data_IF_095227827100
#
_entry.id   IF_095227827100
#
_cell.length_a   1.000
_cell.length_b   1.000
_cell.length_c   1.000
_cell.angle_alpha   90.00
_cell.angle_beta   90.00
_cell.angle_gamma   90.00
#
_symmetry.space_group_name_H-M   'P 1'
#
loop_
_entity.id
_entity.type
_entity.pdbx_description
1 polymer ?
#
# COMPACT_ATOMS: atom_id res chain seq x y z
N UNK A 1 1.13 -11.04 10.96
CA UNK A 1 0.03 -10.54 10.20
C UNK A 1 0.64 -9.97 9.25
N UNK A 2 -0.83 -10.00 8.31
CA UNK A 2 -0.47 -9.81 6.84
C UNK A 2 -1.60 -8.40 6.59
N UNK A 3 -1.38 -7.31 5.85
CA UNK A 3 -2.00 -6.29 5.52
C UNK A 3 -2.19 -6.26 4.07
N UNK A 4 -3.20 -5.91 3.32
CA UNK A 4 -2.79 -5.54 1.89
C UNK A 4 -3.96 -4.35 1.41
N UNK A 5 -3.42 -3.66 0.59
CA UNK A 5 -4.32 -2.84 0.61
C UNK A 5 -3.76 -2.45 -0.91
N UNK A 6 -5.47 -2.08 -1.58
CA UNK A 6 -5.69 -2.10 -3.34
C UNK A 6 -6.76 -1.04 -2.94
N UNK A 7 -6.37 0.06 -4.27
CA UNK A 7 -6.89 1.20 -4.80
C UNK A 7 -7.58 1.35 -5.86
N UNK A 8 -8.42 1.76 -6.38
CA UNK A 8 -9.82 1.99 -7.32
C UNK A 8 -8.59 1.92 -8.47
N UNK A 9 -7.75 2.66 -8.98
CA UNK A 9 -6.69 2.42 -10.01
C UNK A 9 -5.71 0.78 -10.31
N UNK A 10 -5.80 0.22 -9.26
CA UNK A 10 -5.42 -1.15 -9.10
C UNK A 10 -6.03 -2.10 -8.61
N UNK A 11 -6.96 -2.13 -8.31
CA UNK A 11 -8.33 -3.36 -7.96
C UNK A 11 -8.68 -4.43 -8.80
N UNK A 12 -9.23 -3.23 -9.80
CA UNK A 12 -9.27 -4.05 -11.27
C UNK A 12 -8.36 -5.30 -11.81
N UNK A 13 -6.71 -4.66 -11.67
CA UNK A 13 -5.91 -5.74 -11.88
C UNK A 13 -5.81 -6.98 -11.01
N UNK A 14 -5.82 -6.92 -9.58
CA UNK A 14 -5.93 -7.42 -8.40
C UNK A 14 -6.99 -8.22 -8.47
N UNK A 15 -8.06 -7.67 -9.29
CA UNK A 15 -9.27 -8.59 -8.79
C UNK A 15 -9.03 -9.92 -9.91
N UNK A 16 -8.59 -9.25 -11.04
CA UNK A 16 -8.23 -9.90 -12.41
C UNK A 16 -7.34 -11.15 -12.18
N UNK A 17 -6.30 -10.99 -11.19
CA UNK A 17 -5.02 -11.81 -11.23
C UNK A 17 -5.63 -12.79 -9.96
N UNK A 18 -6.50 -12.20 -8.72
CA UNK A 18 -7.20 -13.35 -8.09
C UNK A 18 -7.90 -14.06 -9.01
N UNK A 19 -8.64 -13.91 -9.96
CA UNK A 19 -9.64 -14.59 -10.02
C UNK A 19 -8.52 -15.91 -11.09
N UNK A 20 -7.93 -15.23 -11.83
CA UNK A 20 -6.67 -16.62 -12.58
C UNK A 20 -5.86 -17.62 -10.80
N UNK A 21 -5.74 -16.96 -9.86
CA UNK A 21 -5.27 -17.88 -8.43
C UNK A 21 -6.56 -18.40 -8.43
N UNK A 22 -8.06 -18.52 -9.03
CA UNK A 22 -9.04 -19.20 -8.48
C UNK A 22 -9.18 -18.97 -6.72
N UNK A 23 -9.17 -17.28 -6.65
CA UNK A 23 -8.99 -17.13 -5.53
C UNK A 23 -10.62 -17.23 -4.28
N UNK A 24 -11.15 -18.12 -3.96
CA UNK A 24 -12.30 -18.17 -3.02
C UNK A 24 -12.27 -17.68 -2.08
N UNK A 25 -11.40 -16.65 -1.59
CA UNK A 25 -11.69 -16.40 0.27
C UNK A 25 -9.93 -15.61 0.07
N UNK A 26 -9.78 -14.61 1.23
CA UNK A 26 -8.35 -14.28 1.47
C UNK A 26 -8.22 -15.17 2.48
N UNK A 27 -6.93 -15.34 2.66
CA UNK A 27 -6.14 -15.70 3.69
C UNK A 27 -5.45 -14.77 4.65
N UNK A 28 -5.29 -13.66 4.15
CA UNK A 28 -4.68 -12.36 4.41
C UNK A 28 -5.19 -11.87 5.45
N UNK A 29 -4.77 -11.73 6.87
CA UNK A 29 -5.67 -10.93 8.17
C UNK A 29 -6.66 -10.01 7.63
N UNK A 30 -5.82 -9.10 6.90
CA UNK A 30 -6.85 -7.51 6.35
C UNK A 30 -6.66 -7.80 5.10
N UNK A 31 -7.49 -7.32 4.32
CA UNK A 31 -7.48 -6.98 3.03
C UNK A 31 -8.55 -5.67 2.82
N UNK A 32 -7.81 -4.62 2.19
CA UNK A 32 -8.88 -3.37 2.02
C UNK A 32 -8.56 -2.97 0.70
N UNK A 33 -9.84 -2.60 0.07
CA UNK A 33 -10.05 -1.99 -1.60
C UNK A 33 -10.77 -0.44 -0.92
N UNK A 34 -10.16 0.64 -1.96
CA UNK A 34 -10.57 1.66 -1.60
C UNK A 34 -11.01 2.55 -3.02
N UNK A 35 -11.50 3.54 -2.92
CA UNK A 35 -11.91 3.93 -4.01
C UNK A 35 -11.23 5.96 -4.36
N UNK A 36 -10.05 5.85 -3.56
CA UNK A 36 -9.39 7.95 -3.22
C UNK A 36 -9.06 8.51 -4.58
N UNK A 37 -8.85 7.65 -5.66
CA UNK A 37 -8.86 8.37 -6.76
C UNK A 37 -9.26 8.72 -7.67
N UNK A 38 -10.81 7.89 -8.01
CA UNK A 38 -11.86 8.00 -9.05
C UNK A 38 -12.69 8.66 -8.87
N UNK A 39 -12.76 9.01 -7.34
CA UNK A 39 -14.33 9.64 -6.97
C UNK A 39 -14.62 11.08 -7.25
N UNK A 40 -13.95 11.77 -7.83
CA UNK A 40 -14.27 13.44 -8.06
C UNK A 40 -14.60 13.66 -9.37
N UNK A 41 -14.21 13.11 -10.37
CA UNK A 41 -14.43 13.11 -11.23
C UNK A 41 -14.10 11.49 -12.30
N UNK A 42 -15.06 10.76 -11.77
CA UNK A 42 -15.16 9.28 -12.39
C UNK A 42 -15.37 8.85 -13.86
N UNK A 43 -15.02 8.40 -14.90
CA UNK A 43 -15.26 7.97 -16.18
C UNK A 43 -16.15 6.45 -16.12
N UNK A 44 -16.86 6.22 -17.07
CA UNK A 44 -17.81 5.58 -17.15
C UNK A 44 -17.27 3.90 -16.90
N UNK A 45 -15.65 3.62 -16.78
CA UNK A 45 -15.16 2.41 -16.32
C UNK A 45 -14.95 2.56 -15.06
N UNK A 46 -14.74 3.80 -13.90
CA UNK A 46 -14.56 3.96 -12.57
C UNK A 46 -15.99 3.28 -11.64
N UNK A 47 -17.24 3.80 -12.49
CA UNK A 47 -18.04 3.80 -12.13
C UNK A 47 -18.66 2.50 -12.02
N UNK A 48 -18.48 1.52 -13.02
CA UNK A 48 -18.27 0.36 -13.15
C UNK A 48 -17.77 -0.96 -11.95
N UNK A 49 -16.35 -0.38 -12.03
CA UNK A 49 -15.26 -0.54 -10.53
C UNK A 49 -15.58 -0.26 -9.58
N UNK A 50 -16.57 1.29 -9.45
CA UNK A 50 -17.21 1.18 -7.99
C UNK A 50 -18.38 0.74 -7.57
N UNK A 51 -19.07 0.20 -8.49
CA UNK A 51 -20.29 -1.00 -8.29
C UNK A 51 -19.71 -2.50 -8.22
N UNK A 52 -18.91 -3.11 -9.29
CA UNK A 52 -18.48 -3.92 -9.21
C UNK A 52 -17.32 -4.76 -7.85
N UNK A 53 -16.25 -3.84 -7.98
CA UNK A 53 -15.41 -4.34 -7.11
C UNK A 53 -15.68 -4.82 -5.52
N UNK A 54 -16.37 -3.75 -5.25
CA UNK A 54 -16.91 -3.76 -3.91
C UNK A 54 -17.79 -5.29 -3.05
N UNK A 55 -18.15 -5.38 -3.94
CA UNK A 55 -18.72 -7.21 -4.00
C UNK A 55 -17.85 -8.17 -3.74
N UNK A 56 -16.87 -7.88 -5.25
CA UNK A 56 -15.65 -8.97 -5.06
C UNK A 56 -14.83 -9.10 -3.94
N UNK A 57 -14.60 -8.10 -3.18
CA UNK A 57 -13.42 -7.88 -1.70
C UNK A 57 -14.49 -8.61 -1.10
N UNK A 58 -15.81 -8.42 -0.68
CA UNK A 58 -16.62 -8.26 0.97
C UNK A 58 -16.64 -9.70 0.89
N UNK A 59 -17.35 -10.28 -0.44
CA UNK A 59 -17.84 -11.80 -0.58
C UNK A 59 -16.06 -12.68 -0.16
N UNK A 60 -15.15 -12.26 -0.46
CA UNK A 60 -13.91 -13.29 -0.31
C UNK A 60 -13.69 -12.72 1.18
N UNK A 61 -14.39 -11.86 2.06
CA UNK A 61 -13.43 -11.84 3.22
C UNK A 61 -12.82 -10.31 3.64
N UNK A 62 -12.79 -9.59 2.51
CA UNK A 62 -12.29 -8.43 2.60
C UNK A 62 -12.95 -7.08 2.75
N UNK A 63 -12.31 -5.96 3.28
CA UNK A 63 -13.16 -4.93 3.52
C UNK A 63 -13.25 -3.95 2.05
N UNK A 64 -14.01 -3.46 1.52
CA UNK A 64 -14.63 -2.63 0.99
C UNK A 64 -14.95 -1.63 1.15
N UNK A 65 -14.14 -0.22 1.02
CA UNK A 65 -14.21 1.13 1.58
C UNK A 65 -15.49 1.69 0.69
N UNK A 66 -16.33 2.45 0.53
CA UNK A 66 -17.21 3.72 -0.43
C UNK A 66 -16.89 4.23 -1.12
N UNK A 67 -17.02 4.69 -2.09
CA UNK A 67 -16.43 6.10 -3.12
C UNK A 67 -16.76 7.21 -2.08
N UNK A 68 -15.52 7.93 -1.51
CA UNK A 68 -15.99 8.77 -0.75
C UNK A 68 -15.54 8.86 0.44
N UNK A 69 -15.49 7.54 1.01
CA UNK A 69 -15.06 7.52 2.24
C UNK A 69 -13.71 7.51 2.44
N UNK A 70 -12.64 8.28 1.83
CA UNK A 70 -11.27 8.55 2.08
C UNK A 70 -9.89 8.03 1.72
N UNK A 71 -9.27 8.21 1.87
CA UNK A 71 -7.65 7.85 1.77
C UNK A 71 -7.36 6.47 2.54
N UNK A 72 -7.19 5.22 1.60
CA UNK A 72 -6.80 4.34 1.78
C UNK A 72 -5.82 3.76 3.15
N UNK A 73 -4.78 5.14 2.92
CA UNK A 73 -4.07 4.93 3.84
C UNK A 73 -3.95 5.39 5.48
N UNK A 74 -5.28 6.47 5.10
CA UNK A 74 -5.51 7.29 6.38
C UNK A 74 -6.55 6.11 7.27
N UNK A 75 -7.39 4.52 6.36
CA UNK A 75 -8.16 3.97 6.99
C UNK A 75 -7.01 2.44 7.64
N UNK A 76 -5.97 2.03 6.67
CA UNK A 76 -4.98 1.62 7.09
C UNK A 76 -4.30 1.16 8.03
N UNK A 77 -3.54 2.72 8.52
CA UNK A 77 -2.91 2.96 9.54
C UNK A 77 -3.84 3.44 10.93
N UNK A 78 -5.21 2.93 10.87
CA UNK A 78 -5.83 3.08 12.07
C UNK A 78 -6.00 1.36 12.47
N UNK A 79 -6.23 0.73 11.24
CA UNK A 79 -6.42 -0.65 11.82
C UNK A 79 -5.11 -1.78 11.82
N UNK A 80 -3.65 -0.90 11.68
CA UNK A 80 -2.98 -2.01 11.82
C UNK A 80 -2.72 -2.21 13.29
N UNK A 81 -1.91 -3.34 13.35
CA UNK A 81 -1.26 -4.21 14.52
C UNK A 81 0.11 -4.07 14.36
N UNK A 82 1.02 -3.65 15.45
CA UNK A 82 2.45 -3.92 15.42
C UNK A 82 2.69 -5.64 14.99
N UNK A 83 3.88 -5.29 14.30
CA UNK A 83 4.61 -6.68 13.83
C UNK A 83 3.99 -7.03 12.52
N UNK A 84 2.60 -6.48 12.03
CA UNK A 84 2.50 -6.88 10.48
C UNK A 84 3.41 -6.55 9.68
N UNK A 85 3.27 -7.36 8.23
CA UNK A 85 3.65 -7.47 7.42
C UNK A 85 2.74 -6.65 6.28
N UNK A 86 2.97 -5.85 5.13
CA UNK A 86 2.24 -5.40 4.34
C UNK A 86 2.33 -5.01 2.94
N UNK A 87 1.31 -5.09 1.85
CA UNK A 87 1.52 -4.83 1.00
C UNK A 87 0.91 -3.73 0.49
N UNK A 88 0.53 -2.70 -0.80
CA UNK A 88 -0.22 -2.75 -1.69
C UNK A 88 0.00 -1.91 -2.99
N UNK A 89 -0.83 -2.01 -3.79
CA UNK A 89 -0.61 -1.66 -5.34
C UNK A 89 -0.51 0.30 -5.47
N UNK A 90 -0.03 0.92 -4.05
CA UNK A 90 -0.06 1.99 -4.43
C UNK A 90 1.74 2.86 -4.07
N UNK A 91 1.71 3.14 -4.74
CA UNK A 91 3.81 4.00 -4.35
C UNK A 91 4.05 4.69 -2.89
N UNK A 92 2.70 4.81 -2.33
CA UNK A 92 2.83 5.14 -1.07
C UNK A 92 2.41 4.57 -0.04
N UNK A 93 2.66 3.39 -0.26
CA UNK A 93 2.25 1.88 0.84
C UNK A 93 3.09 2.41 2.08
N UNK A 94 2.99 2.73 2.80
CA UNK A 94 3.61 2.98 4.15
C UNK A 94 3.25 2.46 5.40
N UNK A 95 3.38 1.77 6.28
CA UNK A 95 2.89 2.02 7.33
C UNK A 95 3.91 1.85 8.14
N UNK A 96 3.13 2.95 9.84
CA UNK A 96 4.35 3.22 10.59
C UNK A 96 4.84 2.30 11.28
N UNK A 97 4.10 1.13 11.66
CA UNK A 97 4.29 0.35 12.99
C UNK A 97 4.86 -1.44 12.20
N UNK A 98 5.21 -1.53 11.50
CA UNK A 98 5.30 -2.77 10.46
C UNK A 98 6.19 -2.47 9.86
N UNK A 99 6.75 -3.69 8.91
CA UNK A 99 7.14 -3.48 7.55
C UNK A 99 6.01 -3.27 5.98
N UNK A 100 6.50 -2.62 5.57
CA UNK A 100 5.32 -2.19 4.46
C UNK A 100 6.60 -1.90 2.84
N UNK A 101 5.45 -2.39 1.70
CA UNK A 101 6.26 -2.10 0.11
C UNK A 101 5.52 -1.47 -0.47
N UNK A 102 5.54 -0.92 -1.47
CA UNK A 102 4.77 -0.92 -2.56
C UNK A 102 4.62 -2.38 -3.36
N UNK A 103 3.62 -2.57 -4.14
CA UNK A 103 3.82 -3.93 -4.86
C UNK A 103 3.08 -4.14 -5.95
N UNK A 104 3.39 -4.58 -7.40
CA UNK A 104 2.66 -4.56 -8.55
C UNK A 104 1.49 -5.77 -8.26
N UNK A 105 -0.01 -5.40 -8.79
CA UNK A 105 -0.78 -6.24 -8.84
C UNK A 105 -1.04 -7.67 -8.24
N UNK A 106 -0.08 -8.25 -9.46
CA UNK A 106 0.34 -9.63 -9.09
C UNK A 106 0.66 -9.94 -7.86
N UNK A 107 1.61 -9.47 -7.38
CA UNK A 107 2.14 -10.13 -5.74
C UNK A 107 1.09 -8.97 -4.45
N UNK A 108 0.78 -8.29 -4.86
CA UNK A 108 -0.73 -7.90 -4.09
C UNK A 108 -1.89 -8.77 -3.88
N UNK A 109 -2.17 -9.52 -5.22
CA UNK A 109 -3.20 -10.68 -5.47
C UNK A 109 -2.34 -11.97 -4.50
N UNK A 110 -1.24 -12.08 -4.89
CA UNK A 110 -0.34 -13.48 -4.14
C UNK A 110 -0.78 -13.14 -1.86
N UNK A 111 -0.01 -12.22 -2.09
CA UNK A 111 -0.35 -11.78 -0.38
C UNK A 111 -1.93 -11.57 0.24
N UNK A 112 -2.50 -11.51 -0.63
CA UNK A 112 -4.47 -11.37 -0.20
C UNK A 112 -5.21 -13.27 -0.58
N UNK A 113 -4.29 -13.40 -1.57
CA UNK A 113 -4.70 -15.00 -0.90
C UNK A 113 -4.05 -15.76 -0.60
N UNK A 114 -2.63 -15.89 -0.17
CA UNK A 114 -2.11 -16.99 0.61
C UNK A 114 -2.10 -16.27 1.99
N UNK A 115 -1.88 -15.07 2.36
CA UNK A 115 -1.83 -14.40 3.55
C UNK A 115 -0.12 -14.46 3.64
N UNK A 116 0.77 -14.79 2.72
CA UNK A 116 2.12 -14.61 3.02
C UNK A 116 2.84 -13.92 1.60
N UNK A 117 4.38 -13.06 2.27
CA UNK A 117 4.60 -12.46 0.81
C UNK A 117 5.90 -12.77 0.89
N UNK A 118 6.75 -12.94 -0.57
CA UNK A 118 8.73 -13.37 -0.15
C UNK A 118 9.03 -12.21 0.01
N UNK A 119 9.90 -11.78 0.82
CA UNK A 119 10.52 -10.37 1.24
C UNK A 119 11.98 -10.89 1.83
N UNK A 120 12.91 -10.39 0.98
CA UNK A 120 14.05 -10.11 1.45
C UNK A 120 14.15 -9.42 2.65
N UNK A 121 15.07 -9.78 3.60
CA UNK A 121 14.67 -8.96 5.30
C UNK A 121 15.50 -8.25 4.47
N UNK A 122 15.02 -6.38 4.24
CA UNK A 122 15.76 -5.34 4.53
C UNK A 122 16.47 -4.90 5.86
N UNK A 123 17.90 -4.29 5.60
CA UNK A 123 18.51 -3.99 6.42
C UNK A 123 17.82 -2.58 7.43
N UNK A 124 17.87 -2.78 8.63
CA UNK A 124 17.18 -1.54 9.57
C UNK A 124 18.29 -0.50 9.67
N UNK A 125 17.66 1.03 9.44
CA UNK A 125 18.65 2.44 9.32
C UNK A 125 17.53 2.57 10.74
N UNK A 126 18.09 3.42 11.77
CA UNK A 126 17.44 3.99 12.90
C UNK A 126 17.60 5.45 12.14
N UNK A 127 16.86 6.21 12.18
CA UNK A 127 16.57 7.99 12.09
C UNK A 127 16.38 8.49 13.27
N UNK A 128 16.97 9.20 13.65
CA UNK A 128 17.03 9.81 15.37
C UNK A 128 16.99 11.56 14.63
N UNK A 129 16.20 11.78 14.83
CA UNK A 129 15.65 12.63 15.22
C UNK A 129 16.52 14.02 16.29
N UNK A 130 16.66 15.24 16.30
CA UNK A 130 17.43 15.95 17.85
C UNK A 130 17.35 17.42 17.33
N UNK A 131 17.04 18.05 18.68
CA UNK A 131 16.42 19.51 19.13
C UNK A 131 15.24 19.73 18.02
N UNK A 132 14.81 20.92 17.88
CA UNK A 132 13.57 21.77 17.32
C UNK A 132 13.49 21.82 15.92
N UNK A 133 12.15 21.67 15.10
CA UNK A 133 12.16 22.29 14.18
C UNK A 133 12.22 23.56 13.92
N UNK A 134 12.89 24.52 13.09
CA UNK A 134 12.75 25.77 12.85
C UNK A 134 11.49 25.94 12.26
N UNK A 135 11.64 27.73 12.50
CA UNK A 135 10.03 28.15 12.04
C UNK A 135 10.33 27.80 10.17
N UNK A 136 9.15 27.56 9.67
CA UNK A 136 8.86 27.39 8.37
C UNK A 136 9.42 26.00 8.23
N UNK A 137 9.65 25.02 8.88
CA UNK A 137 9.74 23.88 8.13
C UNK A 137 8.49 23.17 8.80
N UNK A 138 8.48 22.18 7.88
CA UNK A 138 7.44 21.19 8.29
C UNK A 138 7.70 20.03 8.02
N UNK A 139 6.40 18.75 9.20
CA UNK A 139 6.84 17.39 8.24
C UNK A 139 7.38 17.37 7.24
N UNK A 140 6.65 17.52 6.08
CA UNK A 140 6.73 16.83 4.83
C UNK A 140 8.56 17.49 4.60
N UNK A 141 8.66 18.36 4.70
CA UNK A 141 10.16 18.75 4.70
C UNK A 141 11.48 18.02 5.75
N UNK A 142 10.83 17.42 6.90
CA UNK A 142 11.69 16.75 7.70
C UNK A 142 11.66 15.13 6.57
N UNK A 143 10.39 14.21 6.68
CA UNK A 143 10.14 13.50 5.63
C UNK A 143 11.59 13.03 4.76
N UNK A 144 11.15 14.35 3.80
CA UNK A 144 12.20 14.33 2.41
C UNK A 144 13.51 14.71 2.98
N UNK A 145 13.93 14.88 3.72
CA UNK A 145 15.48 15.26 3.92
C UNK A 145 16.44 13.70 4.56
N UNK A 146 14.71 12.90 4.84
CA UNK A 146 15.71 11.26 5.38
C UNK A 146 16.20 10.62 4.35
N UNK A 147 15.47 10.49 3.07
CA UNK A 147 16.29 9.77 1.86
C UNK A 147 17.22 10.40 1.22
N UNK A 148 17.45 12.07 1.57
CA UNK A 148 18.31 12.65 0.93
C UNK A 148 19.78 12.48 1.77
N UNK A 149 19.69 12.70 3.17
CA UNK A 149 20.64 12.32 4.31
C UNK A 149 21.01 10.67 4.04
N UNK A 150 20.49 9.83 3.69
CA UNK A 150 20.64 8.79 3.76
C UNK A 150 21.64 8.32 2.34
N UNK A 151 21.51 9.27 1.06
CA UNK A 151 22.13 8.91 0.21
C UNK A 151 23.30 9.38 0.44
N UNK A 152 23.31 10.69 0.81
CA UNK A 152 24.50 11.64 1.12
C UNK A 152 25.49 10.66 2.11
N UNK A 153 24.92 9.98 3.03
CA UNK A 153 25.68 9.18 4.40
C UNK A 153 25.57 7.51 3.85
N UNK A 154 25.88 7.26 2.23
CA UNK A 154 26.04 6.20 1.29
C UNK A 154 25.51 4.94 1.87
N UNK A 155 24.13 5.47 3.05
CA UNK A 155 23.18 4.54 3.68
C UNK A 155 22.43 4.00 2.78
N UNK A 156 22.00 4.50 1.55
CA UNK A 156 21.09 4.57 0.45
C UNK A 156 21.70 4.47 -0.78
N UNK A 157 22.10 3.48 -1.91
CA UNK A 157 22.10 3.53 -3.23
C UNK A 157 21.21 3.76 -4.31
N UNK A 158 21.21 4.93 -4.52
CA UNK A 158 20.72 5.10 -6.33
C UNK A 158 20.80 4.14 -7.31
N UNK A 159 20.51 2.85 -7.46
CA UNK A 159 20.18 2.41 -8.83
C UNK A 159 20.23 2.84 -10.15
N UNK A 160 21.28 3.17 -11.22
CA UNK A 160 21.15 3.78 -12.10
C UNK A 160 20.25 2.40 -12.75
N UNK A 161 19.71 2.66 -12.98
CA UNK A 161 18.85 1.70 -14.10
C UNK A 161 20.25 1.68 -15.49
N UNK A 162 21.07 0.61 -15.11
CA UNK A 162 21.78 0.36 -16.57
C UNK A 162 20.96 0.04 -17.79
N UNK A 163 20.30 1.13 -18.40
CA UNK A 163 19.75 1.12 -20.07
C UNK A 163 21.07 0.16 -20.74
N UNK A 164 20.61 -1.41 -20.89
CA UNK A 164 20.97 -2.09 -22.30
C UNK A 164 20.02 -1.71 -23.04
#
# INVERSE_FOLDING_TARGET
>A
MTTVGSQDTTGPMTRDELKELACLGFTSDLVMQSFCHTVAYPKPVDIETQHTLPEFIRTRGGVALKPGDGIIHSWLNRMLLPDTVGTGGDSHTRFPIGISFPAGSGLVAFGAALGVIPLDMPESVLVRFSGEMQPGITLRDLVNAIPYAAIQNGLLTVEKENKK
#
